data_IF_936007308539
#
_entry.id   IF_936007308539
#
_cell.length_a   1.000
_cell.length_b   1.000
_cell.length_c   1.000
_cell.angle_alpha   90.00
_cell.angle_beta   90.00
_cell.angle_gamma   90.00
#
_symmetry.space_group_name_H-M   'P 1'
#
loop_
_entity.id
_entity.type
_entity.pdbx_description
1 polymer ?
#
# COMPACT_ATOMS: atom_id res chain seq x y z
N UNK A 1 22.17 -13.05 -7.89
CA UNK A 1 21.99 -11.61 -6.88
C UNK A 1 20.29 -11.84 -6.32
N UNK A 2 19.84 -11.89 -5.16
CA UNK A 2 18.88 -11.70 -4.66
C UNK A 2 18.56 -10.24 -4.32
N UNK A 3 16.75 -10.18 -4.30
CA UNK A 3 15.99 -8.96 -4.44
C UNK A 3 16.39 -8.05 -2.97
N UNK A 4 16.23 -8.86 -1.96
CA UNK A 4 16.63 -8.75 -0.85
C UNK A 4 18.09 -8.39 0.39
N UNK A 5 19.13 -8.32 -1.00
CA UNK A 5 20.04 -7.73 -0.48
C UNK A 5 20.48 -6.45 -1.10
N UNK A 6 19.57 -5.94 -2.01
CA UNK A 6 19.84 -5.04 -3.04
C UNK A 6 18.59 -4.52 -3.27
N UNK A 7 17.43 -4.12 -4.48
CA UNK A 7 16.38 -3.39 -4.40
C UNK A 7 15.17 -3.35 -3.62
N UNK A 8 15.47 -4.44 -2.46
CA UNK A 8 14.04 -4.77 -1.52
C UNK A 8 15.27 -4.76 -0.34
N UNK A 9 16.43 -4.02 -0.01
CA UNK A 9 17.05 -4.24 1.05
C UNK A 9 16.24 -3.09 2.64
N UNK A 10 15.85 -2.17 1.94
CA UNK A 10 15.64 -1.10 2.90
C UNK A 10 13.92 -1.49 2.94
N UNK A 11 13.36 -2.15 3.93
CA UNK A 11 11.79 -2.13 4.06
C UNK A 11 11.11 -2.12 5.14
N UNK A 12 9.75 -1.53 5.16
CA UNK A 12 9.16 -1.03 6.35
C UNK A 12 7.97 -1.67 6.95
N UNK A 13 7.27 -2.42 7.27
CA UNK A 13 5.95 -3.36 7.28
C UNK A 13 5.05 -2.51 7.93
N UNK A 14 3.90 -2.00 7.36
CA UNK A 14 2.79 -1.17 7.91
C UNK A 14 1.38 -2.08 8.07
N UNK A 15 1.02 -2.56 9.34
CA UNK A 15 -0.09 -3.41 9.47
C UNK A 15 -1.02 -2.68 9.83
N UNK A 16 -2.08 -3.17 9.05
CA UNK A 16 -3.30 -3.37 8.90
C UNK A 16 -3.95 -2.43 10.24
N UNK A 17 -5.15 -1.89 9.99
CA UNK A 17 -5.87 -0.68 11.00
C UNK A 17 -6.92 -1.92 11.67
N UNK A 18 -7.59 -2.32 10.49
CA UNK A 18 -8.33 -3.24 10.34
C UNK A 18 -8.40 -4.55 10.30
N UNK A 19 -9.00 -5.50 10.24
CA UNK A 19 -9.06 -7.02 9.55
C UNK A 19 -9.69 -6.64 8.42
N UNK A 20 -10.61 -6.12 7.99
CA UNK A 20 -10.43 -5.89 6.64
C UNK A 20 -10.04 -4.95 5.76
N UNK A 21 -8.92 -4.71 6.16
CA UNK A 21 -7.75 -3.89 5.54
C UNK A 21 -6.51 -4.93 5.24
N UNK A 22 -5.44 -4.82 4.35
CA UNK A 22 -4.73 -5.20 3.94
C UNK A 22 -3.33 -4.60 4.83
N UNK A 23 -2.16 -5.35 4.87
CA UNK A 23 -1.34 -4.78 5.22
C UNK A 23 -0.43 -4.18 4.05
N UNK A 24 0.64 -3.33 4.91
CA UNK A 24 1.68 -2.49 3.60
C UNK A 24 3.13 -3.00 3.76
N UNK A 25 3.67 -3.48 2.87
CA UNK A 25 5.07 -3.51 2.59
C UNK A 25 5.72 -2.74 2.04
N UNK A 26 6.45 -1.45 2.12
CA UNK A 26 6.67 -0.22 1.96
C UNK A 26 8.07 -0.82 1.49
N UNK A 27 8.83 -0.60 0.17
CA UNK A 27 10.29 -0.75 0.06
C UNK A 27 11.00 0.75 -0.62
N UNK A 28 11.94 0.98 0.11
CA UNK A 28 12.68 1.89 -0.44
C UNK A 28 13.34 1.68 -1.14
N UNK A 29 13.32 1.84 -2.96
CA UNK A 29 14.09 1.16 -4.25
C UNK A 29 15.41 2.13 -3.77
N UNK A 30 16.53 1.45 -3.88
CA UNK A 30 17.58 2.48 -4.40
C UNK A 30 17.61 3.28 -5.68
N UNK A 31 18.72 4.98 -5.55
CA UNK A 31 18.52 5.64 -6.14
C UNK A 31 18.51 4.86 -8.02
N UNK A 32 19.60 4.11 -8.13
CA UNK A 32 19.98 3.61 -9.32
C UNK A 32 18.47 2.52 -9.68
N UNK A 33 18.11 2.26 -9.56
CA UNK A 33 16.55 1.70 -9.79
C UNK A 33 15.23 2.93 -9.52
N UNK A 34 15.17 3.94 -8.86
CA UNK A 34 14.45 4.52 -8.59
C UNK A 34 13.79 5.81 -9.65
N UNK A 35 12.54 6.18 -9.55
CA UNK A 35 11.92 6.60 -10.93
C UNK A 35 10.58 7.36 -10.59
N UNK A 36 9.70 8.33 -11.41
CA UNK A 36 8.85 8.51 -11.67
C UNK A 36 7.36 8.01 -11.71
N UNK A 37 7.39 6.43 -11.53
CA UNK A 37 6.52 5.80 -11.67
C UNK A 37 6.38 4.91 -9.75
N UNK A 38 7.34 5.61 -9.24
CA UNK A 38 7.57 5.37 -7.60
C UNK A 38 6.58 6.43 -6.44
N UNK A 39 6.40 5.80 -5.58
CA UNK A 39 5.38 6.91 -4.72
C UNK A 39 6.86 7.71 -3.80
N UNK A 40 6.53 9.17 -4.17
CA UNK A 40 7.62 10.08 -3.74
C UNK A 40 8.93 9.54 -4.40
N UNK A 41 9.18 9.20 -5.82
CA UNK A 41 9.82 8.39 -6.95
C UNK A 41 11.18 7.45 -6.11
N UNK A 42 10.73 7.43 -4.83
CA UNK A 42 11.21 6.25 -4.07
C UNK A 42 11.16 5.01 -3.73
N UNK A 43 9.33 5.17 -3.16
CA UNK A 43 8.45 3.77 -2.64
C UNK A 43 8.04 3.13 -3.56
N UNK A 44 8.27 1.55 -3.30
CA UNK A 44 7.13 0.61 -4.03
C UNK A 44 6.59 0.12 -2.58
N UNK A 45 5.01 0.57 -2.63
CA UNK A 45 4.20 -0.36 -2.09
C UNK A 45 3.63 -1.55 -2.02
N UNK A 46 3.87 -2.64 -1.44
CA UNK A 46 3.29 -4.22 -1.64
C UNK A 46 2.32 -4.29 -1.39
N UNK A 47 0.95 -4.88 -1.36
CA UNK A 47 -0.42 -5.10 -0.61
C UNK A 47 -0.39 -6.58 -0.14
N UNK A 48 -0.45 -6.46 0.83
CA UNK A 48 -0.65 -8.14 1.37
C UNK A 48 -1.75 -8.25 2.04
N UNK A 49 -2.48 -9.53 1.46
CA UNK A 49 -4.06 -9.46 2.44
C UNK A 49 -3.60 -10.28 4.02
N UNK A 50 -2.79 -11.64 3.43
CA UNK A 50 -2.24 -12.74 4.47
C UNK A 50 -0.92 -12.94 4.74
N UNK A 51 -1.05 -13.59 5.86
CA UNK A 51 0.40 -14.13 5.99
C UNK A 51 0.54 -14.96 4.91
N UNK A 52 0.31 -15.60 4.12
CA UNK A 52 0.84 -16.49 2.99
C UNK A 52 1.17 -15.95 2.28
N UNK A 53 0.74 -14.80 2.09
CA UNK A 53 1.57 -13.78 0.89
C UNK A 53 2.48 -13.10 0.73
N UNK A 54 2.54 -12.74 2.54
CA UNK A 54 4.30 -12.11 2.99
C UNK A 54 5.12 -12.88 2.85
N UNK A 55 4.84 -14.64 3.61
CA UNK A 55 6.12 -15.58 3.30
C UNK A 55 6.31 -16.05 1.51
N UNK A 56 5.37 -15.90 0.84
CA UNK A 56 5.55 -16.23 -0.69
C UNK A 56 6.00 -14.92 -1.36
N UNK A 57 6.12 -13.71 -0.65
CA UNK A 57 6.54 -12.80 -0.84
C UNK A 57 7.81 -12.51 -0.14
N UNK A 58 8.25 -12.96 0.17
CA UNK A 58 9.61 -12.87 1.27
C UNK A 58 10.36 -14.23 0.24
N UNK A 59 9.68 -15.18 0.43
CA UNK A 59 10.18 -15.80 -0.61
C UNK A 59 11.14 -15.66 -2.19
N UNK A 60 10.22 -15.07 -2.73
CA UNK A 60 10.04 -14.14 -4.11
C UNK A 60 11.56 -13.63 -3.74
N UNK A 61 11.41 -12.60 -2.97
CA UNK A 61 12.88 -11.47 -2.32
C UNK A 61 14.20 -12.12 -2.72
N UNK A 62 13.82 -13.55 -1.84
CA UNK A 62 15.25 -14.34 -1.62
C UNK A 62 15.59 -15.41 -2.29
N UNK A 63 15.02 -15.10 -3.64
CA UNK A 63 15.53 -16.34 -4.84
C UNK A 63 16.64 -15.70 -5.83
N UNK A 64 17.51 -16.72 -6.04
CA UNK A 64 18.67 -16.03 -6.70
C UNK A 64 18.24 -15.65 -7.97
N UNK A 65 18.38 -14.87 -8.56
CA UNK A 65 18.46 -14.13 -10.04
C UNK A 65 19.84 -13.50 -10.82
N UNK A 66 19.57 -13.87 -11.71
CA UNK A 66 20.70 -13.32 -13.09
C UNK A 66 20.16 -11.47 -13.20
N UNK A 67 19.11 -11.36 -12.93
CA UNK A 67 18.69 -9.70 -13.27
C UNK A 67 18.11 -9.57 -12.18
N UNK A 68 17.85 -7.64 -11.70
CA UNK A 68 16.55 -7.06 -11.18
C UNK A 68 15.47 -7.70 -11.85
N UNK A 69 14.37 -7.68 -11.19
CA UNK A 69 12.90 -7.93 -11.88
C UNK A 69 12.06 -6.47 -10.92
N UNK A 70 11.37 -6.51 -11.54
CA UNK A 70 10.20 -5.43 -10.38
C UNK A 70 9.74 -6.15 -9.10
N UNK A 71 9.39 -5.73 -7.61
CA UNK A 71 8.67 -6.65 -6.83
C UNK A 71 7.33 -6.52 -6.97
N UNK A 72 6.70 -6.68 -8.32
CA UNK A 72 5.48 -7.00 -8.44
C UNK A 72 4.50 -8.00 -8.64
N UNK A 73 4.97 -9.08 -7.64
CA UNK A 73 4.45 -10.32 -7.99
C UNK A 73 2.94 -10.55 -7.37
N UNK A 74 2.18 -9.42 -6.94
CA UNK A 74 1.26 -9.18 -6.04
C UNK A 74 0.84 -8.77 -6.51
N UNK A 75 0.70 -7.47 -7.86
CA UNK A 75 -0.18 -6.25 -7.99
C UNK A 75 -0.74 -6.52 -8.93
N UNK A 76 -1.27 -7.98 -9.40
CA UNK A 76 -2.09 -7.99 -10.33
C UNK A 76 -3.01 -8.96 -10.02
N UNK A 77 -2.57 -9.55 -8.54
CA UNK A 77 -3.45 -10.97 -7.99
C UNK A 77 -4.72 -9.91 -7.66
N UNK A 78 -5.57 -10.39 -7.67
CA UNK A 78 -7.18 -9.61 -7.56
C UNK A 78 -7.20 -9.92 -5.99
N UNK A 79 -7.66 -8.94 -5.24
CA UNK A 79 -8.00 -8.82 -3.95
C UNK A 79 -8.86 -9.68 -3.68
N UNK A 80 -8.82 -10.28 -2.26
CA UNK A 80 -9.53 -11.37 -1.75
C UNK A 80 -10.63 -10.18 -0.24
N UNK A 81 -10.02 -9.33 -0.51
CA UNK A 81 -10.47 -8.40 0.71
C UNK A 81 -11.80 -7.98 -0.26
N UNK A 82 -13.16 -7.38 0.33
CA UNK A 82 -14.01 -6.62 0.19
C UNK A 82 -14.50 -5.09 0.85
N UNK A 83 -13.99 -4.50 -0.10
CA UNK A 83 -14.62 -3.14 0.94
C UNK A 83 -16.24 -2.65 0.35
N UNK A 84 -17.12 -2.53 0.91
CA UNK A 84 -18.68 -2.12 0.08
C UNK A 84 -18.61 -0.43 0.32
N UNK A 85 -18.16 0.13 1.00
CA UNK A 85 -17.70 1.55 0.99
C UNK A 85 -16.52 2.12 0.58
N UNK A 86 -16.31 3.15 0.28
CA UNK A 86 -14.50 3.61 0.24
C UNK A 86 -14.45 3.83 1.43
N UNK A 87 -12.96 3.14 2.15
CA UNK A 87 -12.26 2.91 2.79
C UNK A 87 -10.66 4.42 2.53
N UNK A 88 -10.72 5.26 3.86
CA UNK A 88 -9.35 5.80 3.82
C UNK A 88 -8.77 5.22 5.02
N UNK A 89 -7.43 4.91 4.77
CA UNK A 89 -7.01 4.06 6.14
C UNK A 89 -5.19 5.15 5.80
N UNK A 90 -4.54 5.86 6.89
CA UNK A 90 -3.36 6.42 7.08
C UNK A 90 -2.58 5.58 8.07
N UNK A 91 -1.54 5.78 7.68
CA UNK A 91 -0.26 5.20 8.70
C UNK A 91 0.80 6.23 8.42
N UNK A 92 1.32 6.27 10.12
CA UNK A 92 2.34 6.83 10.02
C UNK A 92 3.56 6.56 9.98
N UNK A 93 4.53 7.22 9.96
CA UNK A 93 5.60 6.87 9.40
C UNK A 93 6.76 5.83 10.33
N UNK A 94 6.90 4.94 10.12
CA UNK A 94 7.75 4.06 11.47
C UNK A 94 8.77 4.52 11.45
N UNK A 95 9.68 5.28 10.99
CA UNK A 95 11.11 5.80 11.10
C UNK A 95 11.03 7.04 10.74
N UNK A 96 12.39 7.68 10.71
CA UNK A 96 12.54 9.06 10.34
C UNK A 96 12.95 8.58 8.91
N UNK A 97 12.54 10.10 8.09
CA UNK A 97 12.51 10.10 6.63
C UNK A 97 11.61 8.91 5.64
N UNK A 98 11.21 7.90 6.66
CA UNK A 98 9.89 7.63 6.14
C UNK A 98 8.63 8.28 5.83
N UNK A 99 7.77 7.52 4.99
CA UNK A 99 6.82 8.96 4.58
C UNK A 99 5.18 8.08 5.11
N UNK A 100 4.68 8.92 5.18
CA UNK A 100 3.07 8.81 5.54
C UNK A 100 2.46 7.81 4.65
N UNK A 101 1.78 7.23 4.83
CA UNK A 101 1.01 6.43 3.60
C UNK A 101 -0.38 7.30 3.85
N UNK A 102 -0.86 6.88 2.36
CA UNK A 102 -2.94 6.88 2.75
C UNK A 102 -3.28 5.78 1.72
N UNK A 103 -3.86 4.82 2.20
CA UNK A 103 -4.25 3.64 1.50
C UNK A 103 -5.88 3.75 0.81
N UNK A 104 -6.26 3.64 0.01
CA UNK A 104 -7.86 3.64 -0.42
C UNK A 104 -7.89 2.85 -0.64
N UNK A 105 -9.03 1.90 -0.06
CA UNK A 105 -9.72 0.74 -0.68
C UNK A 105 -10.83 1.20 -1.42
N UNK A 106 -11.39 0.91 -2.59
CA UNK A 106 -12.31 1.47 -3.54
C UNK A 106 -13.26 0.22 -3.92
N UNK A 107 -14.31 -0.14 -3.71
CA UNK A 107 -15.81 -0.92 -3.56
C UNK A 107 -15.13 -0.95 -5.43
N UNK A 108 -15.99 -1.95 -5.68
CA UNK A 108 -15.65 -2.70 -7.21
C UNK A 108 -16.53 -2.26 -8.47
N UNK A 109 -17.49 -0.90 -8.09
CA UNK A 109 -18.37 -0.07 -8.95
C UNK A 109 -17.25 1.05 -9.36
N UNK A 110 -16.79 1.75 -8.24
CA UNK A 110 -16.07 2.18 -8.51
C UNK A 110 -14.15 2.17 -9.62
N UNK A 111 -13.96 0.85 -9.14
CA UNK A 111 -12.88 0.40 -10.08
C UNK A 111 -13.20 0.02 -11.52
N UNK A 112 -14.58 -0.51 -11.50
CA UNK A 112 -14.99 -0.65 -12.75
C UNK A 112 -15.17 0.50 -13.68
N UNK A 113 -15.04 1.56 -13.11
CA UNK A 113 -14.89 3.01 -14.11
C UNK A 113 -13.81 3.31 -14.68
N UNK A 114 -13.07 2.49 -14.05
CA UNK A 114 -11.50 3.08 -14.96
C UNK A 114 -11.56 2.03 -16.15
N UNK A 115 -10.60 2.40 -16.91
CA UNK A 115 -10.26 1.27 -18.06
C UNK A 115 -9.11 -0.09 -17.34
N UNK A 116 -9.56 -1.00 -18.23
CA UNK A 116 -9.33 -2.36 -17.30
C UNK A 116 -7.41 -2.28 -17.82
N UNK A 117 -6.60 -1.48 -18.55
CA UNK A 117 -5.52 -1.49 -18.96
C UNK A 117 -4.76 -0.49 -18.06
N UNK A 118 -5.33 0.42 -17.02
CA UNK A 118 -4.73 1.44 -16.39
C UNK A 118 -4.09 0.45 -14.63
N UNK A 119 -2.96 0.75 -14.67
CA UNK A 119 -2.34 0.24 -13.52
C UNK A 119 -2.51 0.81 -12.71
N UNK A 120 -3.81 2.09 -12.45
CA UNK A 120 -4.33 3.13 -11.05
C UNK A 120 -4.47 1.74 -10.20
N UNK A 121 -4.84 0.75 -10.06
CA UNK A 121 -5.41 0.22 -9.40
C UNK A 121 -4.10 -1.28 -8.46
N UNK A 122 -3.47 -1.10 -7.70
CA UNK A 122 -2.92 -2.61 -7.29
C UNK A 122 -4.16 -3.85 -6.61
N UNK A 123 -3.99 -4.87 -7.25
CA UNK A 123 -4.94 -5.51 -7.00
C UNK A 123 -6.49 -5.60 -7.39
N UNK A 124 -6.50 -4.39 -8.07
CA UNK A 124 -7.96 -3.96 -8.93
C UNK A 124 -8.79 -3.12 -7.66
N UNK A 125 -8.35 -2.88 -6.37
CA UNK A 125 -8.89 -2.32 -5.59
C UNK A 125 -8.18 -1.35 -4.73
N UNK A 126 -6.88 -1.02 -4.51
CA UNK A 126 -6.25 -0.01 -4.03
C UNK A 126 -5.45 0.90 -4.69
N UNK A 127 -5.54 1.98 -4.40
CA UNK A 127 -4.55 2.85 -4.51
C UNK A 127 -3.75 3.24 -3.36
N UNK A 128 -2.49 3.79 -3.46
CA UNK A 128 -1.24 3.83 -1.97
C UNK A 128 -0.68 4.86 -2.70
N UNK A 129 -0.47 6.40 -1.59
CA UNK A 129 -0.32 7.48 -2.01
C UNK A 129 0.98 7.51 -1.40
N UNK A 130 2.38 8.00 -0.82
CA UNK A 130 3.69 8.34 -0.13
C UNK A 130 3.02 10.14 0.59
N UNK A 131 3.50 10.30 1.24
CA UNK A 131 3.48 11.87 1.87
C UNK A 131 4.50 12.58 2.47
N UNK A 132 5.00 13.21 2.86
CA UNK A 132 5.97 13.69 3.42
C UNK A 132 5.84 14.21 5.14
N UNK A 133 4.96 14.67 5.01
CA UNK A 133 4.28 15.10 6.15
C UNK A 133 2.66 14.51 6.55
N UNK A 134 2.31 14.79 7.77
CA UNK A 134 0.71 14.21 8.12
C UNK A 134 -0.07 15.54 7.37
N UNK A 135 0.40 16.83 7.12
CA UNK A 135 -0.80 17.69 6.49
C UNK A 135 -0.83 17.92 5.38
N UNK A 136 0.18 17.02 4.56
CA UNK A 136 -0.23 17.24 2.88
C UNK A 136 -0.67 15.50 2.82
N UNK A 137 -1.11 14.88 4.10
CA UNK A 137 -2.36 13.30 4.20
C UNK A 137 -3.38 14.36 4.19
N UNK A 138 -4.04 14.99 5.15
CA UNK A 138 -4.26 15.90 5.20
C UNK A 138 -5.54 16.35 4.14
N UNK A 139 -4.37 17.24 3.46
CA UNK A 139 -4.90 18.04 2.33
C UNK A 139 -5.65 16.65 0.80
N UNK A 140 -4.52 15.81 1.08
CA UNK A 140 -5.34 14.57 -0.12
C UNK A 140 -6.49 14.06 0.11
N UNK A 141 -6.70 13.74 1.35
CA UNK A 141 -7.56 13.03 2.24
C UNK A 141 -9.20 13.77 1.92
N UNK A 142 -8.42 15.28 2.29
CA UNK A 142 -9.66 16.64 1.92
C UNK A 142 -10.25 16.36 0.47
N UNK A 143 -8.89 16.70 -0.20
CA UNK A 143 -9.52 16.59 -1.79
C UNK A 143 -10.29 15.10 -2.40
N UNK A 144 -10.00 13.74 -1.78
CA UNK A 144 -10.57 13.18 -2.20
C UNK A 144 -12.35 12.89 -1.67
N UNK A 145 -12.41 13.34 -0.36
CA UNK A 145 -13.63 13.50 0.31
C UNK A 145 -14.75 13.83 -0.48
N UNK A 146 -14.16 15.75 -1.01
CA UNK A 146 -14.21 16.57 -1.39
C UNK A 146 -15.14 16.09 -3.15
N UNK A 147 -14.15 15.29 -3.82
CA UNK A 147 -14.72 14.35 -4.83
C UNK A 147 -15.66 13.77 -5.31
N UNK A 148 -16.20 13.03 -4.11
CA UNK A 148 -16.41 12.04 -3.76
C UNK A 148 -18.34 12.50 -3.74
N UNK A 149 -18.65 13.87 -3.34
CA UNK A 149 -19.94 14.13 -3.25
C UNK A 149 -20.27 14.32 -1.70
N UNK A 150 -21.79 14.56 -1.91
CA UNK A 150 -21.79 15.04 -0.37
C UNK A 150 -22.09 13.38 1.22
N UNK A 151 -21.58 12.75 0.39
CA UNK A 151 -21.32 11.44 1.36
C UNK A 151 -20.59 11.41 2.91
N UNK A 152 -21.22 11.42 4.15
CA UNK A 152 -21.26 11.65 5.30
C UNK A 152 -19.66 10.79 5.76
N UNK A 153 -18.64 11.42 5.60
CA UNK A 153 -17.58 10.68 5.93
C UNK A 153 -17.56 10.19 7.92
N UNK A 154 -17.32 8.95 7.87
CA UNK A 154 -17.62 8.13 9.16
C UNK A 154 -15.86 8.29 9.31
N UNK A 155 -15.81 8.72 10.62
CA UNK A 155 -13.99 9.06 11.04
C UNK A 155 -14.33 7.62 12.44
N UNK A 156 -13.22 6.36 11.80
CA UNK A 156 -12.76 5.14 12.92
C UNK A 156 -11.34 5.83 13.05
N UNK A 157 -11.01 5.58 14.78
CA UNK A 157 -9.29 6.13 14.91
C UNK A 157 -9.47 4.60 15.26
N UNK A 158 -8.51 3.50 15.50
CA UNK A 158 -7.69 2.81 15.56
C UNK A 158 -7.48 2.99 17.27
N UNK A 159 -8.08 2.87 18.15
CA UNK A 159 -7.31 2.38 19.46
C UNK A 159 -6.55 1.77 19.64
N UNK A 160 -5.27 1.79 20.47
CA UNK A 160 -4.18 0.40 20.35
C UNK A 160 -4.86 -0.37 21.59
N UNK A 161 -5.41 -1.31 21.12
CA UNK A 161 -6.01 -2.78 21.43
C UNK A 161 -4.76 -3.71 21.77
N UNK A 162 -4.51 -3.48 22.59
CA UNK A 162 -4.02 -4.36 24.14
C UNK A 162 -4.12 -6.03 22.83
N UNK A 163 -3.15 -6.70 22.33
CA UNK A 163 -3.35 -7.64 21.55
C UNK A 163 -4.25 -8.65 22.89
N UNK A 164 -4.82 -9.09 22.22
CA UNK A 164 -6.01 -10.32 23.34
C UNK A 164 -5.16 -11.42 23.19
N UNK A 165 -4.43 -11.87 24.86
CA UNK A 165 -3.78 -12.72 25.21
C UNK A 165 -4.45 -13.87 24.54
N UNK A 166 -4.31 -14.97 23.49
CA UNK A 166 -4.34 -16.51 23.68
C UNK A 166 -6.16 -16.76 23.73
#
# INVERSE_FOLDING_TARGET
MRLIDDLAANRHYYQRSLATLPDILLIEIPAHFAGSGLALDRYYPVILESLAELHEFETFLCEPRDVPVPPALLDHRPSSLRAENIVFARYEPKALHWPWLLLCCWPRNYTALVPSHSEAFARGAYTVEAFTSAGEVDLAQAALLAALGPHEARYVRSVAGTVGNA
#
